data_IF_143790113214
#
_entry.id   IF_143790113214
#
_cell.length_a   1.000
_cell.length_b   1.000
_cell.length_c   1.000
_cell.angle_alpha   90.00
_cell.angle_beta   90.00
_cell.angle_gamma   90.00
#
_symmetry.space_group_name_H-M   'P 1'
#
loop_
_entity.id
_entity.type
_entity.pdbx_description
1 polymer ?
#
# COMPACT_ATOMS: atom_id res chain seq x y z
N UNK A 1 -24.41 -52.12 22.91
CA UNK A 1 -25.46 -50.63 22.44
C UNK A 1 -25.60 -49.11 22.87
N UNK A 2 -24.13 -48.58 23.30
CA UNK A 2 -24.59 -47.51 22.67
C UNK A 2 -24.99 -46.07 23.19
N UNK A 3 -24.11 -45.86 24.16
CA UNK A 3 -24.76 -43.91 24.28
C UNK A 3 -23.81 -43.98 24.85
N UNK A 4 -22.10 -44.09 24.88
CA UNK A 4 -20.73 -43.08 25.45
C UNK A 4 -20.53 -42.72 24.17
N UNK A 5 -21.31 -42.44 23.18
CA UNK A 5 -20.65 -42.17 21.83
C UNK A 5 -20.94 -40.42 21.50
N UNK A 6 -21.50 -39.39 21.99
CA UNK A 6 -22.47 -38.39 22.39
C UNK A 6 -21.55 -37.27 23.09
N UNK A 7 -20.70 -37.53 23.62
CA UNK A 7 -20.02 -36.65 24.45
C UNK A 7 -18.65 -36.22 23.86
N UNK A 8 -18.16 -36.62 22.56
CA UNK A 8 -16.70 -36.10 22.27
C UNK A 8 -16.75 -35.01 20.69
N UNK A 9 -17.68 -35.13 20.33
CA UNK A 9 -18.15 -34.87 18.84
C UNK A 9 -18.17 -33.52 18.91
N UNK A 10 -18.81 -32.81 20.39
CA UNK A 10 -18.99 -31.47 20.20
C UNK A 10 -17.63 -30.00 20.73
N UNK A 11 -16.99 -30.82 20.89
CA UNK A 11 -15.57 -30.06 21.81
C UNK A 11 -14.47 -29.70 20.94
N UNK A 12 -14.50 -30.11 19.27
CA UNK A 12 -13.54 -29.82 18.47
C UNK A 12 -13.97 -28.67 17.42
N UNK A 13 -15.55 -28.20 17.60
CA UNK A 13 -15.56 -27.24 16.63
C UNK A 13 -15.58 -25.48 16.71
N UNK A 14 -14.37 -25.31 17.95
CA UNK A 14 -14.00 -24.19 18.43
C UNK A 14 -13.03 -23.48 18.39
N UNK A 15 -12.26 -24.47 17.62
CA UNK A 15 -10.41 -24.07 18.04
C UNK A 15 -10.03 -23.41 16.24
N UNK A 16 -11.52 -23.46 15.52
CA UNK A 16 -10.95 -22.03 14.05
C UNK A 16 -11.02 -20.75 14.27
N UNK A 17 -10.70 -19.79 15.28
CA UNK A 17 -10.42 -18.65 15.18
C UNK A 17 -8.74 -18.39 14.58
N UNK A 18 -9.04 -18.92 13.30
CA UNK A 18 -8.03 -17.75 12.05
C UNK A 18 -7.45 -16.35 12.84
N UNK A 19 -6.32 -16.96 13.68
CA UNK A 19 -5.48 -15.38 13.81
C UNK A 19 -5.34 -15.20 12.45
N UNK A 20 -5.72 -14.23 11.65
CA UNK A 20 -5.08 -13.75 10.41
C UNK A 20 -3.90 -12.77 11.15
N UNK A 21 -2.71 -13.86 10.56
CA UNK A 21 -1.36 -12.88 11.32
C UNK A 21 -1.40 -11.11 10.93
N UNK A 22 -1.23 -10.12 11.90
CA UNK A 22 -1.07 -8.93 12.17
C UNK A 22 -1.14 -8.57 10.85
N UNK A 23 -1.50 -7.66 9.92
CA UNK A 23 -1.47 -7.64 8.78
C UNK A 23 0.04 -6.64 8.37
N UNK A 24 0.82 -7.56 7.97
CA UNK A 24 2.40 -7.46 7.36
C UNK A 24 2.41 -6.49 6.99
N UNK A 25 2.89 -5.01 7.48
CA UNK A 25 3.27 -3.91 6.78
C UNK A 25 4.01 -4.69 5.05
N UNK A 26 3.11 -4.02 3.80
CA UNK A 26 4.26 -4.24 2.81
C UNK A 26 5.19 -4.16 2.52
N UNK A 27 6.52 -5.55 2.39
CA UNK A 27 7.97 -5.35 2.43
C UNK A 27 8.72 -4.41 1.22
N UNK A 28 8.40 -2.73 1.76
CA UNK A 28 9.26 -2.41 0.29
C UNK A 28 10.56 -1.63 0.94
N UNK A 29 11.49 -2.04 2.12
CA UNK A 29 12.54 -1.72 2.56
C UNK A 29 12.57 -0.44 2.38
N UNK A 30 11.95 0.41 2.64
CA UNK A 30 11.78 1.83 3.15
C UNK A 30 11.73 2.12 4.50
N UNK A 31 11.91 3.43 4.72
CA UNK A 31 11.85 4.28 5.79
C UNK A 31 10.77 4.90 5.67
N UNK A 32 9.71 4.83 6.08
CA UNK A 32 8.43 5.98 6.12
C UNK A 32 8.51 7.42 6.51
N UNK A 33 9.20 7.40 7.40
CA UNK A 33 9.53 8.72 7.93
C UNK A 33 10.58 9.78 6.72
N UNK A 34 11.63 9.34 6.04
CA UNK A 34 12.07 10.24 4.90
C UNK A 34 11.18 9.71 3.87
N UNK A 35 9.95 9.26 3.55
CA UNK A 35 9.24 8.88 2.73
C UNK A 35 8.06 10.36 2.92
N UNK A 36 7.77 10.21 4.03
CA UNK A 36 7.09 11.75 4.21
C UNK A 36 7.65 12.64 3.31
N UNK A 37 8.86 13.35 4.21
CA UNK A 37 9.64 14.56 3.93
C UNK A 37 10.12 14.19 1.95
N UNK A 38 10.36 13.45 1.31
CA UNK A 38 10.42 13.08 -0.22
C UNK A 38 9.20 12.99 -0.69
N UNK A 39 8.20 12.86 -0.12
CA UNK A 39 6.73 13.11 -0.76
C UNK A 39 6.56 14.51 -0.85
N UNK A 40 6.88 15.46 -0.20
CA UNK A 40 6.58 16.72 0.18
C UNK A 40 8.14 17.76 -0.48
N UNK A 41 9.05 16.95 -1.14
CA UNK A 41 9.81 17.84 -2.01
C UNK A 41 9.81 17.41 -3.37
N UNK A 42 9.65 16.38 -3.49
CA UNK A 42 9.14 15.49 -5.21
C UNK A 42 7.65 16.08 -5.63
N UNK A 43 7.02 17.21 -4.54
CA UNK A 43 5.87 17.49 -5.06
C UNK A 43 4.64 17.05 -5.10
N UNK A 44 4.74 15.09 -4.89
CA UNK A 44 3.48 14.65 -5.14
C UNK A 44 2.25 15.37 -4.79
N UNK A 45 2.24 16.39 -3.65
CA UNK A 45 0.84 17.22 -3.11
C UNK A 45 0.42 18.35 -4.29
N UNK A 46 1.34 18.12 -5.21
CA UNK A 46 0.65 19.00 -6.23
C UNK A 46 -0.23 18.27 -7.16
N UNK A 47 -0.43 16.79 -7.04
CA UNK A 47 -1.65 16.38 -8.22
C UNK A 47 -2.41 15.38 -6.67
N UNK A 48 -2.08 14.98 -5.57
CA UNK A 48 -2.80 14.43 -4.92
C UNK A 48 -2.47 14.86 -3.40
N UNK A 49 -4.03 14.28 -3.09
CA UNK A 49 -3.90 14.35 -1.86
C UNK A 49 -3.40 12.91 -1.30
N UNK A 50 -2.71 14.11 -0.17
CA UNK A 50 -1.85 12.93 0.87
C UNK A 50 -2.01 13.21 2.56
N UNK A 51 -3.41 12.87 3.23
CA UNK A 51 -3.27 12.90 4.65
C UNK A 51 -1.58 12.65 5.26
N UNK A 52 -1.56 13.96 6.36
CA UNK A 52 0.10 14.16 7.10
C UNK A 52 0.94 14.85 6.32
N UNK A 53 0.84 15.21 5.01
CA UNK A 53 2.01 15.99 4.43
C UNK A 53 1.28 17.26 4.08
N UNK A 54 2.39 18.12 4.18
CA UNK A 54 1.83 19.80 4.44
C UNK A 54 1.69 19.68 3.04
N UNK A 55 0.33 20.65 2.66
CA UNK A 55 -0.07 20.97 1.49
C UNK A 55 -0.27 20.35 0.48
N UNK A 56 -0.56 18.77 0.80
CA UNK A 56 -0.87 17.97 -0.15
C UNK A 56 -2.41 17.69 -0.30
N UNK A 57 -2.88 18.24 -0.83
CA UNK A 57 -4.75 18.57 -0.93
C UNK A 57 -5.16 18.68 -2.16
N UNK A 58 -4.42 18.45 -3.10
CA UNK A 58 -4.59 18.89 -4.28
C UNK A 58 -5.58 17.58 -4.96
N UNK A 59 -6.64 18.01 -6.01
CA UNK A 59 -7.49 16.78 -6.52
C UNK A 59 -7.08 16.92 -8.02
N UNK A 60 -5.89 17.25 -8.76
CA UNK A 60 -5.28 17.12 -9.73
C UNK A 60 -5.39 15.18 -10.34
N UNK A 61 -5.11 14.23 -9.09
CA UNK A 61 -4.72 12.69 -9.13
C UNK A 61 -6.01 12.43 -8.08
N UNK A 62 -6.36 11.00 -8.17
CA UNK A 62 -6.89 10.55 -7.33
C UNK A 62 -6.39 10.37 -6.00
N UNK A 63 -7.08 10.62 -4.45
CA UNK A 63 -6.44 10.50 -3.05
C UNK A 63 -5.20 9.67 -2.75
N UNK A 64 -4.42 9.62 -2.33
CA UNK A 64 -3.51 8.28 -1.79
C UNK A 64 -3.87 7.78 -0.47
N UNK A 65 -4.99 8.47 0.35
CA UNK A 65 -5.67 7.63 1.51
C UNK A 65 -5.92 6.32 0.89
N UNK A 66 -5.84 5.14 1.47
CA UNK A 66 -6.50 3.61 2.00
C UNK A 66 -5.64 2.99 1.06
N UNK A 67 -4.32 3.82 0.57
CA UNK A 67 -3.92 3.50 -0.76
C UNK A 67 -3.61 1.72 -0.59
N UNK A 68 -3.15 1.37 1.07
CA UNK A 68 -2.76 0.14 1.20
C UNK A 68 -4.08 -1.17 0.92
N UNK A 69 -5.00 -0.70 1.05
CA UNK A 69 -6.35 -1.29 0.84
C UNK A 69 -6.74 -1.67 -0.98
N UNK A 70 -6.11 -1.06 -1.24
CA UNK A 70 -6.53 -0.85 -2.85
C UNK A 70 -5.90 -2.30 -3.44
N UNK A 71 -6.82 -3.07 -4.22
CA UNK A 71 -6.47 -4.28 -4.85
C UNK A 71 -5.24 -3.48 -6.61
N UNK A 72 -5.44 -2.56 -7.21
CA UNK A 72 -5.12 -1.74 -8.08
C UNK A 72 -4.02 -0.64 -7.66
N UNK A 73 -3.03 -0.55 -8.52
CA UNK A 73 -2.36 0.93 -8.40
C UNK A 73 -2.53 1.28 -10.34
N UNK A 74 -3.22 2.82 -10.52
CA UNK A 74 -3.49 3.63 -11.92
C UNK A 74 -4.59 2.18 -12.64
N UNK A 75 -5.41 1.67 -11.75
CA UNK A 75 -6.64 1.18 -12.40
C UNK A 75 -6.38 -0.19 -12.96
N UNK A 76 -4.68 -0.84 -12.93
CA UNK A 76 -4.75 -1.68 -13.67
C UNK A 76 -3.21 -2.51 -13.36
N UNK A 77 -2.92 -1.97 -12.65
CA UNK A 77 -1.22 -3.20 -11.81
C UNK A 77 -1.80 -3.29 -9.97
N UNK A 78 -1.39 -4.62 -10.58
CA UNK A 78 -1.76 -5.36 -8.83
C UNK A 78 -0.75 -4.12 -8.02
N UNK A 79 -1.59 -4.24 -6.73
CA UNK A 79 -0.35 -3.57 -5.82
C UNK A 79 0.47 -4.02 -4.53
N UNK A 80 1.12 -4.17 -5.62
CA UNK A 80 2.20 -5.16 -4.44
C UNK A 80 3.74 -3.97 -4.25
N UNK A 81 4.48 -3.76 -3.38
CA UNK A 81 5.40 -2.86 -3.59
C UNK A 81 6.98 -3.08 -3.85
N UNK A 82 7.13 -4.11 -5.05
CA UNK A 82 7.83 -3.56 -6.27
C UNK A 82 6.86 -2.90 -7.31
N UNK A 83 5.62 -2.87 -7.62
CA UNK A 83 4.62 -2.41 -8.43
C UNK A 83 4.48 -0.66 -8.33
N UNK A 84 4.68 -0.92 -6.72
CA UNK A 84 4.61 1.03 -6.07
C UNK A 84 5.63 1.65 -6.74
N UNK A 85 6.82 0.95 -5.93
CA UNK A 85 7.87 1.51 -6.20
C UNK A 85 8.52 1.93 -7.62
N UNK A 86 7.88 0.83 -8.60
CA UNK A 86 8.73 1.37 -10.10
C UNK A 86 7.53 2.29 -10.28
N UNK A 87 6.09 2.31 -10.77
CA UNK A 87 5.67 3.19 -10.43
C UNK A 87 5.62 4.81 -9.85
N UNK A 88 6.89 4.59 -8.80
CA UNK A 88 6.44 6.24 -8.48
C UNK A 88 8.00 6.60 -9.50
N UNK A 89 8.78 5.82 -9.90
CA UNK A 89 10.18 5.90 -10.30
C UNK A 89 9.78 6.23 -11.77
N UNK A 90 9.27 5.23 -12.63
CA UNK A 90 8.85 5.52 -14.09
C UNK A 90 7.21 5.24 -14.70
N UNK A 91 6.63 5.81 -14.07
CA UNK A 91 5.25 5.68 -14.37
C UNK A 91 5.23 5.50 -15.78
N UNK A 92 5.60 5.94 -16.62
CA UNK A 92 5.59 6.39 -18.26
C UNK A 92 5.97 4.90 -18.89
N UNK A 93 6.77 4.29 -18.01
CA UNK A 93 7.47 2.82 -18.75
C UNK A 93 6.66 1.84 -18.23
N UNK A 94 5.73 1.81 -17.10
CA UNK A 94 4.69 0.94 -17.22
C UNK A 94 3.18 1.18 -17.62
N UNK A 95 3.00 2.92 -17.92
CA UNK A 95 2.03 2.98 -18.76
C UNK A 95 2.19 4.42 -19.49
N UNK A 96 2.40 4.08 -20.76
CA UNK A 96 2.16 5.76 -21.38
C UNK A 96 1.47 6.59 -21.68
N UNK A 97 0.48 5.77 -20.94
CA UNK A 97 -0.75 7.12 -21.25
C UNK A 97 -1.07 7.87 -19.96
N UNK A 98 -0.18 7.59 -19.17
CA UNK A 98 -0.32 8.26 -17.53
C UNK A 98 0.06 9.59 -17.69
N UNK A 99 -0.84 10.09 -16.80
CA UNK A 99 -0.15 11.71 -17.17
C UNK A 99 0.87 12.02 -15.53
N UNK A 100 0.81 10.67 -14.63
CA UNK A 100 1.86 11.28 -13.89
C UNK A 100 3.43 11.14 -14.65
N UNK A 101 3.94 11.77 -13.90
CA UNK A 101 5.14 12.59 -14.92
C UNK A 101 6.28 11.52 -14.03
N UNK A 102 7.49 11.58 -14.39
CA UNK A 102 8.87 10.92 -13.90
C UNK A 102 8.73 11.93 -12.70
N UNK A 103 9.24 11.32 -11.61
CA UNK A 103 9.52 12.76 -10.78
C UNK A 103 10.93 13.25 -10.23
N UNK A 104 11.61 12.20 -10.84
CA UNK A 104 12.70 11.85 -10.41
C UNK A 104 13.47 11.64 -9.08
N UNK A 105 12.50 10.64 -8.75
CA UNK A 105 12.98 9.77 -7.73
C UNK A 105 14.19 8.40 -8.04
N UNK A 106 14.97 8.21 -7.37
CA UNK A 106 15.35 6.83 -7.30
C UNK A 106 14.85 5.83 -6.64
N UNK A 107 15.87 4.53 -6.70
CA UNK A 107 15.02 3.45 -5.93
C UNK A 107 14.92 3.18 -4.83
N UNK A 108 15.94 3.93 -3.70
CA UNK A 108 15.76 3.88 -2.24
C UNK A 108 14.71 5.02 -1.79
N UNK A 109 15.17 6.28 -2.44
CA UNK A 109 13.77 7.33 -2.58
C UNK A 109 12.42 7.07 -2.71
N UNK A 110 12.05 5.89 -3.78
CA UNK A 110 11.07 5.71 -3.92
C UNK A 110 10.45 4.15 -3.30
N UNK A 111 11.34 3.39 -2.58
CA UNK A 111 11.29 2.63 -1.63
C UNK A 111 10.32 3.19 -0.22
N UNK A 112 11.38 4.19 0.14
CA UNK A 112 10.83 4.86 1.29
C UNK A 112 9.32 5.78 0.91
N UNK A 113 9.41 6.54 -0.06
CA UNK A 113 7.90 6.91 -0.54
C UNK A 113 6.80 6.03 -0.41
N UNK A 114 6.94 4.77 -1.13
CA UNK A 114 5.85 3.79 -0.99
C UNK A 114 6.01 3.58 0.59
N UNK A 115 6.56 3.04 1.31
CA UNK A 115 6.47 2.82 2.64
C UNK A 115 6.03 3.64 3.62
N UNK A 116 6.09 4.73 3.27
CA UNK A 116 5.27 5.80 3.74
C UNK A 116 3.47 5.85 3.28
N UNK A 117 3.66 5.71 1.90
CA UNK A 117 1.90 5.30 1.11
C UNK A 117 1.18 4.50 1.95
N UNK A 118 1.89 3.10 2.02
CA UNK A 118 1.70 2.20 2.95
C UNK A 118 1.04 2.10 3.80
N UNK A 119 1.64 3.22 4.82
CA UNK A 119 0.67 3.68 5.90
C UNK A 119 -0.57 4.52 5.83
N UNK A 120 -0.95 4.94 4.56
CA UNK A 120 -2.21 5.60 4.34
C UNK A 120 -3.52 5.02 3.72
#
# INVERSE_FOLDING_TARGET
>A
MAAALRGLIVALLLAGCERSPPDEEPATGGNPKQGRQLIQHFGCGSCHKISGVPGANATVAPPLEKLKRRVYLAGRFANTPDNLVQWIRDPRAMDSQTAMPAVGVDEAQARDIAAYLYTR
#
